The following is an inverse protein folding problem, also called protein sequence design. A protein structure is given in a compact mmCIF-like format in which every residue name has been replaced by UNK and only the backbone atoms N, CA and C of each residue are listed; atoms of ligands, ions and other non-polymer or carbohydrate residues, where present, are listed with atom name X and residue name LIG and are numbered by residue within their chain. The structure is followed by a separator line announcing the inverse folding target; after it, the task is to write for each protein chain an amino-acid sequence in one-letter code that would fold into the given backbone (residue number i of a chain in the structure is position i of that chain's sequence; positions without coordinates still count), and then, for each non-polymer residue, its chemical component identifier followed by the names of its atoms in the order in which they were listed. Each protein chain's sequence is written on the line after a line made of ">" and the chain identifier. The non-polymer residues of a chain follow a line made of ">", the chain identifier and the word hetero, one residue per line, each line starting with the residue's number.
data_IF_021311161643
#
_entry.id   IF_021311161643
#
_cell.length_a   1.000
_cell.length_b   1.000
_cell.length_c   1.000
_cell.angle_alpha   90.00
_cell.angle_beta   90.00
_cell.angle_gamma   90.00
#
_symmetry.space_group_name_H-M   'P 1'
#
loop_
_entity.id
_entity.type
_entity.pdbx_description
1 polymer ?
#
# COMPACT_ATOMS: atom_id res chain seq x y z
N UNK A 1 13.30 11.61 -11.06
CA UNK A 1 12.79 10.10 -10.62
C UNK A 1 11.65 11.15 -9.59
N UNK A 2 10.38 9.98 -9.08
CA UNK A 2 9.70 10.57 -8.06
C UNK A 2 10.47 9.91 -6.84
N UNK A 3 11.21 11.43 -5.75
CA UNK A 3 11.22 11.09 -4.53
C UNK A 3 10.97 10.00 -3.61
N UNK A 4 9.41 10.76 -3.89
CA UNK A 4 8.45 9.21 -2.92
C UNK A 4 8.53 7.78 -3.60
N UNK A 5 8.53 7.56 -4.44
CA UNK A 5 8.57 6.45 -5.20
C UNK A 5 9.89 5.45 -4.46
N UNK A 6 11.57 6.21 -4.51
CA UNK A 6 12.41 6.25 -4.19
C UNK A 6 12.60 5.62 -2.82
N UNK A 7 11.85 6.72 -2.31
CA UNK A 7 11.92 6.29 -0.68
C UNK A 7 11.61 5.04 -0.25
N UNK A 8 10.22 4.65 -1.22
CA UNK A 8 9.29 3.84 -0.86
C UNK A 8 9.83 2.61 -1.44
N UNK A 9 10.52 2.29 -2.49
CA UNK A 9 11.49 1.02 -2.68
C UNK A 9 12.74 0.88 -1.60
N UNK A 10 12.98 1.44 -1.52
CA UNK A 10 14.66 1.31 -0.34
C UNK A 10 14.21 1.43 1.00
N UNK A 11 12.66 1.81 1.78
CA UNK A 11 12.85 1.76 2.82
C UNK A 11 11.71 0.44 3.11
N UNK A 12 10.44 0.83 2.54
CA UNK A 12 8.87 0.05 2.64
C UNK A 12 9.51 -1.30 1.92
N UNK A 13 9.30 -0.97 0.41
CA UNK A 13 9.16 -2.25 -0.42
C UNK A 13 10.77 -3.22 -0.49
N UNK A 14 11.41 -2.93 0.46
CA UNK A 14 12.89 -3.60 -0.15
C UNK A 14 12.84 -4.93 0.47
N UNK A 15 13.34 -5.84 -0.30
CA UNK A 15 13.14 -7.27 -0.39
C UNK A 15 11.79 -7.62 -0.38
N UNK A 16 11.09 -7.50 -0.73
CA UNK A 16 9.86 -7.92 -1.10
C UNK A 16 9.26 -7.99 -2.78
N UNK A 17 8.37 -8.85 -3.15
CA UNK A 17 7.98 -8.87 -4.47
C UNK A 17 7.02 -7.89 -5.19
N UNK A 18 7.71 -7.34 -5.69
CA UNK A 18 6.80 -6.52 -6.97
C UNK A 18 5.83 -7.48 -8.04
N UNK A 19 4.31 -7.66 -7.91
CA UNK A 19 3.86 -8.56 -8.15
C UNK A 19 2.87 -7.62 -10.19
N UNK A 20 3.68 -6.43 -10.53
CA UNK A 20 3.58 -5.37 -11.28
C UNK A 20 4.78 -6.19 -11.95
N UNK A 21 3.28 -7.52 -13.14
CA UNK A 21 4.64 -7.68 -14.54
C UNK A 21 4.15 -7.13 -15.96
N UNK A 22 3.78 -5.84 -15.83
CA UNK A 22 3.17 -4.67 -17.26
C UNK A 22 2.05 -4.94 -17.06
N UNK A 23 0.85 -5.53 -16.47
CA UNK A 23 -0.39 -4.91 -16.61
C UNK A 23 -1.10 -3.87 -15.81
N UNK A 24 -0.11 -2.78 -14.99
CA UNK A 24 -0.35 -1.47 -14.75
C UNK A 24 0.94 -1.14 -14.43
N UNK A 25 0.81 0.79 -14.50
CA UNK A 25 1.66 1.50 -14.28
C UNK A 25 2.96 0.92 -13.82
N UNK A 26 4.45 0.76 -14.36
CA UNK A 26 5.48 0.34 -13.40
C UNK A 26 5.89 1.27 -12.48
N UNK A 27 5.10 2.57 -12.06
CA UNK A 27 5.59 3.01 -10.78
C UNK A 27 4.73 2.55 -9.75
N UNK A 28 3.72 1.24 -10.00
CA UNK A 28 2.90 1.13 -8.66
C UNK A 28 3.15 -0.35 -8.62
N UNK A 29 3.45 -0.56 -7.56
CA UNK A 29 3.89 -1.59 -7.09
C UNK A 29 2.85 -2.62 -5.96
N UNK A 30 2.47 -3.98 -6.30
CA UNK A 30 1.54 -5.11 -6.13
C UNK A 30 2.13 -5.84 -5.53
N UNK A 31 1.23 -6.22 -4.21
CA UNK A 31 1.37 -7.20 -3.35
C UNK A 31 0.98 -8.37 -3.15
N UNK A 32 1.40 -9.27 -2.55
CA UNK A 32 0.64 -10.31 -2.25
C UNK A 32 -0.25 -9.91 -1.00
N UNK A 33 -1.03 -10.72 0.00
CA UNK A 33 -1.19 -10.70 1.08
C UNK A 33 -0.32 -10.62 2.22
N UNK A 34 0.62 -11.86 2.01
CA UNK A 34 1.92 -11.29 2.94
C UNK A 34 2.44 -10.77 2.88
N UNK A 35 3.11 -10.09 1.99
CA UNK A 35 3.82 -9.23 1.44
C UNK A 35 3.37 -7.85 1.94
N UNK A 36 2.00 -7.52 1.72
CA UNK A 36 1.60 -6.54 2.01
C UNK A 36 0.94 -5.93 3.30
N UNK A 37 0.91 -7.41 4.41
CA UNK A 37 0.91 -7.35 5.98
C UNK A 37 2.31 -6.37 6.07
N UNK A 38 3.57 -6.76 5.73
CA UNK A 38 4.82 -6.18 5.68
C UNK A 38 5.38 -5.25 5.54
N UNK A 39 4.30 -4.47 4.38
CA UNK A 39 4.06 -3.27 3.61
C UNK A 39 3.35 -2.55 4.80
N UNK A 40 2.47 -3.02 5.68
CA UNK A 40 1.71 -2.38 6.47
C UNK A 40 2.51 -1.94 8.09
N UNK A 41 3.08 -3.22 8.47
CA UNK A 41 4.31 -2.88 9.28
C UNK A 41 5.50 -2.02 9.16
N UNK A 42 5.86 -1.72 8.12
CA UNK A 42 6.76 -0.81 7.53
C UNK A 42 6.20 0.82 7.50
N UNK A 43 5.04 1.00 6.97
CA UNK A 43 4.19 2.05 6.68
C UNK A 43 4.37 2.82 7.91
N UNK A 44 3.75 1.81 9.44
CA UNK A 44 3.39 1.99 10.26
C UNK A 44 4.56 2.56 11.04
N UNK A 45 5.33 1.83 11.31
CA UNK A 45 6.76 2.20 11.63
C UNK A 45 7.36 3.28 11.47
N UNK A 46 7.33 3.91 9.83
CA UNK A 46 8.17 5.15 8.98
C UNK A 46 7.19 6.33 9.65
N UNK A 47 5.80 6.44 10.00
CA UNK A 47 4.87 7.25 9.62
C UNK A 47 4.17 7.49 8.51
N UNK A 48 3.98 6.64 7.56
CA UNK A 48 3.82 6.89 6.06
C UNK A 48 2.35 7.00 6.17
N UNK A 49 1.79 7.78 5.62
CA UNK A 49 0.10 8.10 5.49
C UNK A 49 0.00 7.14 4.33
N UNK A 50 -1.28 6.53 4.23
CA UNK A 50 -2.34 5.71 3.41
C UNK A 50 -3.08 6.34 3.04
N UNK A 51 -3.56 6.76 1.56
CA UNK A 51 -4.85 7.52 1.22
C UNK A 51 -5.85 6.24 0.89
N UNK A 52 -5.71 5.45 0.40
CA UNK A 52 -6.57 4.07 0.18
C UNK A 52 -5.56 2.85 0.03
N UNK A 53 -6.15 1.90 -0.18
CA UNK A 53 -5.82 0.63 -0.27
C UNK A 53 -6.50 0.12 -1.72
N UNK A 54 -6.20 -0.23 -2.52
CA UNK A 54 -6.79 -0.72 -3.75
C UNK A 54 -6.63 -2.41 -3.80
N UNK A 55 -6.91 -3.08 -3.79
CA UNK A 55 -7.24 -4.77 -4.09
C UNK A 55 -7.68 -4.61 -5.65
N UNK A 56 -6.68 -6.05 -6.26
CA UNK A 56 -6.99 -6.43 -7.28
C UNK A 56 -6.75 -7.72 -7.26
N UNK A 57 -7.94 -8.70 -8.41
CA UNK A 57 -8.17 -9.37 -8.22
C UNK A 57 -7.89 -10.00 -10.10
N UNK A 58 -7.32 -10.87 -10.20
CA UNK A 58 -6.61 -11.37 -11.56
C UNK A 58 -6.32 -10.59 -12.70
N UNK A 59 -5.39 -9.31 -11.82
CA UNK A 59 -4.62 -8.13 -12.48
C UNK A 59 -5.80 -7.20 -12.85
N UNK A 60 -6.83 -6.83 -12.21
CA UNK A 60 -8.17 -6.21 -12.81
C UNK A 60 -8.85 -5.49 -11.45
N UNK A 61 -8.66 -4.40 -11.30
CA UNK A 61 -9.19 -3.28 -10.29
C UNK A 61 -10.51 -4.03 -9.61
N UNK A 62 -10.47 -4.49 -8.26
CA UNK A 62 -11.41 -4.88 -7.50
C UNK A 62 -12.04 -4.15 -6.79
N UNK A 63 -11.77 -3.25 -6.17
CA UNK A 63 -12.17 -2.56 -4.85
C UNK A 63 -11.43 -1.30 -4.62
N UNK A 64 -11.69 -0.51 -4.01
CA UNK A 64 -10.94 0.47 -2.93
C UNK A 64 -11.56 0.87 -1.65
N UNK A 65 -11.00 1.17 -0.61
CA UNK A 65 -11.19 1.56 1.01
C UNK A 65 -9.94 2.89 0.81
N UNK A 66 -10.67 3.74 0.80
CA UNK A 66 -9.93 5.03 1.49
C UNK A 66 -10.03 5.60 3.10
N UNK A 67 -9.04 6.32 3.73
CA UNK A 67 -9.22 6.69 4.83
C UNK A 67 -10.42 7.55 5.59
N UNK A 68 -10.69 7.91 4.53
CA UNK A 68 -12.15 8.73 4.96
C UNK A 68 -13.60 8.32 5.07
N UNK A 69 -13.22 6.72 4.30
CA UNK A 69 -14.48 6.19 4.67
C UNK A 69 -14.44 5.71 5.99
N UNK A 70 -13.10 5.77 6.50
CA UNK A 70 -13.32 5.13 7.90
C UNK A 70 -12.71 6.74 9.05
N UNK A 71 -13.33 7.83 8.58
CA UNK A 71 -13.35 9.11 9.39
C UNK A 71 -12.04 10.08 10.03
N UNK A 72 -11.02 9.10 9.34
CA UNK A 72 -9.91 9.16 10.17
C UNK A 72 -8.84 10.24 9.59
N UNK A 73 -7.53 10.07 9.70
CA UNK A 73 -6.59 10.63 8.84
C UNK A 73 -5.46 9.64 8.44
N UNK A 74 -4.53 9.88 7.56
CA UNK A 74 -3.80 8.81 6.53
C UNK A 74 -2.80 7.78 7.13
N UNK A 75 -2.51 8.08 8.12
CA UNK A 75 -1.56 7.63 9.37
C UNK A 75 -2.12 6.93 10.64
N UNK A 76 -3.27 7.26 10.48
CA UNK A 76 -3.80 5.94 11.57
C UNK A 76 -3.51 4.26 11.57
N UNK A 77 -2.92 3.82 12.05
CA UNK A 77 -2.96 2.49 11.80
C UNK A 77 -3.99 1.40 11.83
N UNK A 78 -5.26 2.04 12.35
CA UNK A 78 -6.39 1.23 12.77
C UNK A 78 -7.33 1.66 11.46
N UNK A 79 -7.33 2.14 10.58
CA UNK A 79 -8.15 2.25 9.26
C UNK A 79 -7.79 1.39 8.56
N UNK A 80 -6.20 1.82 7.98
CA UNK A 80 -5.84 0.75 7.24
C UNK A 80 -5.68 -0.83 7.33
N UNK A 81 -5.57 -1.38 8.65
CA UNK A 81 -5.53 -2.38 9.19
C UNK A 81 -6.47 -3.02 9.10
N UNK A 82 -7.53 -2.17 9.08
CA UNK A 82 -9.46 -2.65 9.37
C UNK A 82 -9.42 -2.78 7.92
N UNK A 83 -9.11 -2.08 6.95
CA UNK A 83 -9.36 -2.01 5.40
C UNK A 83 -9.17 -2.95 4.70
N UNK A 84 -7.80 -3.75 5.06
CA UNK A 84 -6.74 -4.78 4.51
C UNK A 84 -7.57 -5.61 5.04
N UNK A 85 -8.58 -6.23 6.58
CA UNK A 85 -8.55 -7.13 7.17
C UNK A 85 -10.00 -7.71 6.06
N UNK A 86 -10.85 -6.22 6.13
CA UNK A 86 -12.08 -6.22 5.10
C UNK A 86 -11.95 -6.98 4.08
N UNK A 87 -11.05 -6.83 2.93
CA UNK A 87 -10.61 -6.95 2.13
C UNK A 87 -10.01 -8.70 2.11
N UNK A 88 -9.43 -9.12 3.36
CA UNK A 88 -9.13 -10.65 3.33
C UNK A 88 -10.00 -11.32 3.56
N UNK A 89 -11.26 -11.02 4.42
CA UNK A 89 -12.80 -11.98 4.43
C UNK A 89 -13.16 -12.33 3.29
N UNK A 90 -12.76 -11.72 2.16
CA UNK A 90 -13.16 -12.56 0.95
C UNK A 90 -12.88 -13.92 0.81
N UNK A 91 -11.79 -14.15 1.21
CA UNK A 91 -10.97 -15.22 1.05
C UNK A 91 -10.47 -15.34 -0.69
N UNK A 92 -10.19 -14.15 -1.34
CA UNK A 92 -9.56 -14.12 -2.74
C UNK A 92 -8.59 -14.09 -2.46
N UNK A 93 -7.75 -14.58 -3.67
CA UNK A 93 -6.06 -14.05 -3.92
C UNK A 93 -5.88 -12.83 -4.57
N UNK A 94 -6.26 -11.45 -3.50
CA UNK A 94 -6.10 -10.80 -3.82
C UNK A 94 -4.92 -10.43 -4.11
N UNK A 95 -4.28 -9.43 -5.11
CA UNK A 95 -2.97 -8.60 -5.20
C UNK A 95 -3.21 -7.16 -4.56
N UNK A 96 -2.70 -6.25 -3.68
CA UNK A 96 -2.58 -5.25 -2.79
C UNK A 96 -1.57 -4.15 -3.55
N UNK A 97 -2.22 -2.69 -3.60
CA UNK A 97 -1.80 -1.74 -3.97
C UNK A 97 -2.05 -0.45 -2.79
N UNK A 98 -1.53 0.03 -2.86
CA UNK A 98 -2.15 1.34 -1.75
C UNK A 98 -1.11 2.78 -2.59
N UNK A 99 -2.14 3.84 -2.44
CA UNK A 99 -1.55 5.13 -2.07
C UNK A 99 -1.35 6.17 -0.65
N UNK A 100 0.46 6.30 -1.10
CA UNK A 100 1.09 6.97 0.04
C UNK A 100 1.14 7.97 -0.28
N UNK A 101 1.91 8.86 1.13
CA UNK A 101 2.49 9.48 1.22
C UNK A 101 3.49 9.73 2.05
N UNK A 102 4.52 10.19 2.07
CA UNK A 102 5.67 10.28 2.62
C UNK A 102 5.65 11.31 3.13
N UNK A 103 6.47 11.68 4.39
CA UNK A 103 6.69 13.26 4.91
C UNK A 103 8.02 13.67 4.33
N UNK A 104 7.59 15.27 3.95
CA UNK A 104 8.88 15.82 3.45
C UNK A 104 9.72 15.46 4.15
N UNK A 105 10.29 15.47 5.39
CA UNK A 105 11.40 14.91 5.96
C UNK A 105 12.26 13.87 6.00
N UNK A 106 11.55 13.07 5.38
CA UNK A 106 12.29 11.51 5.29
C UNK A 106 12.51 11.57 3.98
N UNK A 107 11.99 12.69 2.47
CA UNK A 107 12.57 12.54 1.56
C UNK A 107 14.27 12.83 1.31
N UNK A 108 14.97 12.56 0.23
CA UNK A 108 16.24 13.10 -0.03
C UNK A 108 15.78 14.67 -0.27
N UNK A 109 17.09 15.76 0.38
CA UNK A 109 16.75 16.99 0.01
C UNK A 109 16.96 16.83 -1.29
#
# INVERSE_FOLDING_TARGET
>A
MDKELAYLKTNIFNGLKNMNDGFDSESIYYFSESDFEIVLDRVEKHGIGIYGIEPWLNRTYYDVLGFDDFNTVPTDPKWYRRAFQEFKKSGKALLYSATYKVPKKRLPS
#
